data_IF_630874423901
#
_entry.id   IF_630874423901
#
_cell.length_a   1.000
_cell.length_b   1.000
_cell.length_c   1.000
_cell.angle_alpha   90.00
_cell.angle_beta   90.00
_cell.angle_gamma   90.00
#
_symmetry.space_group_name_H-M   'P 1'
#
loop_
_entity.id
_entity.type
_entity.pdbx_description
1 polymer ?
#
# COMPACT_ATOMS: atom_id res chain seq x y z
N UNK A 1 31.47 14.03 -3.29
CA UNK A 1 30.15 14.30 -2.76
C UNK A 1 28.93 14.39 -3.43
N UNK A 2 28.15 13.31 -4.08
CA UNK A 2 26.96 13.91 -5.45
C UNK A 2 25.90 13.88 -4.46
N UNK A 3 25.15 15.01 -4.63
CA UNK A 3 23.97 16.09 -3.34
C UNK A 3 22.89 14.82 -3.56
N UNK A 4 22.67 14.17 -2.48
CA UNK A 4 21.55 13.44 -2.12
C UNK A 4 20.65 14.72 -1.98
N UNK A 5 19.83 14.39 -3.23
CA UNK A 5 18.41 15.08 -3.73
C UNK A 5 17.19 13.61 -3.21
N UNK A 6 17.35 14.25 -2.00
CA UNK A 6 16.17 13.14 -1.14
C UNK A 6 14.98 13.91 -0.49
N UNK A 7 14.01 13.64 -2.02
CA UNK A 7 13.23 14.48 -2.73
C UNK A 7 12.35 14.66 -1.11
N UNK A 8 11.94 16.33 -0.71
CA UNK A 8 11.36 16.44 0.10
C UNK A 8 9.90 16.26 -0.21
N UNK A 9 9.30 15.76 -1.28
CA UNK A 9 8.38 14.84 -1.54
C UNK A 9 8.15 13.85 -0.50
N UNK A 10 9.33 12.53 -0.39
CA UNK A 10 9.35 11.71 0.41
C UNK A 10 8.95 11.90 2.06
N UNK A 11 8.74 13.42 2.33
CA UNK A 11 8.81 13.81 3.67
C UNK A 11 7.49 13.96 4.04
N UNK A 12 6.43 14.20 3.03
CA UNK A 12 5.28 14.72 2.99
C UNK A 12 4.55 13.38 3.74
N UNK A 13 3.81 13.56 4.48
CA UNK A 13 2.84 12.29 4.59
C UNK A 13 2.12 11.70 3.95
N UNK A 14 2.49 10.73 3.02
CA UNK A 14 1.42 10.16 2.31
C UNK A 14 -0.21 10.87 2.80
N UNK A 15 -1.08 10.81 2.23
CA UNK A 15 -2.73 11.22 2.61
C UNK A 15 -3.16 9.89 2.05
N UNK A 16 -4.00 10.00 3.17
CA UNK A 16 -5.18 8.84 2.98
C UNK A 16 -5.06 7.96 2.07
N UNK A 17 -4.94 7.05 1.47
CA UNK A 17 -5.88 6.29 0.51
C UNK A 17 -7.12 6.77 -0.02
N UNK A 18 -8.39 6.81 0.65
CA UNK A 18 -9.43 6.61 1.01
C UNK A 18 -9.80 8.04 0.61
N UNK A 19 -9.05 9.21 0.87
CA UNK A 19 -8.79 10.59 0.16
C UNK A 19 -8.31 10.85 -0.47
N UNK A 20 -7.38 10.41 -1.41
CA UNK A 20 -6.87 10.42 -2.70
C UNK A 20 -7.81 9.92 -4.10
N UNK A 21 -7.93 8.70 -3.49
CA UNK A 21 -8.34 7.72 -4.46
C UNK A 21 -9.76 6.89 -3.91
N UNK A 22 -11.17 6.92 -3.57
CA UNK A 22 -11.82 6.68 -2.84
C UNK A 22 -11.97 5.30 -3.33
N UNK A 23 -11.65 4.66 -4.87
CA UNK A 23 -12.08 3.54 -5.33
C UNK A 23 -10.64 2.34 -4.82
N UNK A 24 -9.49 3.09 -5.42
CA UNK A 24 -8.54 2.38 -5.23
C UNK A 24 -8.61 1.75 -3.68
N UNK A 25 -8.77 2.48 -2.80
CA UNK A 25 -9.15 1.89 -1.39
C UNK A 25 -10.26 0.72 -1.25
N UNK A 26 -11.26 1.20 -1.84
CA UNK A 26 -12.21 -0.03 -1.81
C UNK A 26 -12.40 -1.43 -2.30
N UNK A 27 -10.90 -1.05 -3.29
CA UNK A 27 -10.82 -2.65 -3.88
C UNK A 27 -9.83 -2.98 -2.98
N UNK A 28 -8.89 -2.46 -2.04
CA UNK A 28 -7.67 -2.79 -1.62
C UNK A 28 -8.71 -3.47 -0.31
N UNK A 29 -9.65 -2.66 0.19
CA UNK A 29 -10.40 -3.57 1.22
C UNK A 29 -11.13 -4.40 1.22
N UNK A 30 -11.73 -4.55 -0.06
CA UNK A 30 -12.30 -6.07 -0.36
C UNK A 30 -10.88 -7.37 -0.82
N UNK A 31 -9.90 -7.23 -1.20
CA UNK A 31 -8.60 -7.87 -1.17
C UNK A 31 -8.57 -8.01 0.26
N UNK A 32 -8.20 -6.71 1.45
CA UNK A 32 -8.10 -7.52 2.74
C UNK A 32 -9.07 -8.84 3.62
N UNK A 33 -10.59 -7.73 3.36
CA UNK A 33 -11.45 -8.70 3.78
C UNK A 33 -11.84 -9.87 2.95
N UNK A 34 -11.31 -10.83 2.19
CA UNK A 34 -11.19 -11.94 1.13
C UNK A 34 -10.45 -12.79 1.88
N UNK A 35 -8.98 -12.06 2.63
CA UNK A 35 -7.80 -13.17 3.17
C UNK A 35 -8.01 -12.66 4.71
N UNK A 36 -9.10 -12.32 5.07
CA UNK A 36 -9.24 -12.26 6.75
C UNK A 36 -8.98 -11.06 7.63
N UNK A 37 -8.26 -10.15 6.58
CA UNK A 37 -7.14 -9.25 7.03
C UNK A 37 -8.09 -7.65 7.92
N UNK A 38 -7.97 -6.76 8.95
CA UNK A 38 -8.65 -5.74 9.14
C UNK A 38 -7.91 -4.37 8.28
N UNK A 39 -8.78 -3.91 7.74
CA UNK A 39 -8.22 -2.76 6.79
C UNK A 39 -7.67 -1.44 7.63
N UNK A 40 -7.53 -1.76 9.84
CA UNK A 40 -6.70 -0.89 10.43
C UNK A 40 -5.68 -1.89 10.26
N UNK A 41 -4.98 -3.08 9.88
CA UNK A 41 -3.21 -3.73 9.70
C UNK A 41 -2.97 -2.91 8.80
N UNK A 42 -3.28 -2.18 7.55
CA UNK A 42 -2.57 -1.62 6.75
C UNK A 42 -2.84 -0.39 7.01
N UNK A 43 -1.85 0.79 6.88
CA UNK A 43 -1.95 2.09 6.49
C UNK A 43 -1.86 2.25 5.04
N UNK A 44 -2.71 2.57 4.23
CA UNK A 44 -3.03 2.69 3.14
C UNK A 44 -2.57 4.26 3.14
N UNK A 45 -1.83 4.74 1.79
CA UNK A 45 -1.53 6.49 2.10
C UNK A 45 -1.55 6.48 -0.29
N UNK A 46 -1.82 7.37 -0.66
CA UNK A 46 -1.89 8.00 -1.69
C UNK A 46 -1.29 9.31 -2.05
N UNK A 47 -0.44 9.24 -3.14
CA UNK A 47 0.48 10.82 -3.85
C UNK A 47 -0.13 10.64 -5.08
N UNK A 48 -0.50 11.34 -5.58
CA UNK A 48 -1.04 12.48 -6.73
C UNK A 48 0.52 12.87 -7.60
N UNK A 49 0.55 12.56 -8.96
CA UNK A 49 1.30 13.91 -9.90
C UNK A 49 0.18 13.38 -11.29
N UNK A 50 0.64 14.64 -12.04
CA UNK A 50 0.34 15.00 -13.52
C UNK A 50 0.20 13.17 -14.30
N UNK A 51 1.06 12.45 -13.51
CA UNK A 51 0.94 11.62 -14.57
C UNK A 51 0.76 9.77 -14.52
N UNK A 52 0.01 10.59 -12.81
CA UNK A 52 -0.98 9.38 -12.18
C UNK A 52 -0.83 9.10 -10.59
N UNK A 53 -1.08 8.02 -9.83
CA UNK A 53 -1.05 7.95 -8.56
C UNK A 53 -0.18 6.75 -8.46
N UNK A 54 0.91 7.20 -7.14
CA UNK A 54 1.68 6.22 -6.15
C UNK A 54 0.84 6.18 -5.08
N UNK A 55 0.51 4.42 -5.13
CA UNK A 55 -0.15 3.93 -4.21
C UNK A 55 0.87 3.47 -2.95
N UNK A 56 0.86 3.88 -1.84
CA UNK A 56 1.86 3.05 -0.41
C UNK A 56 1.01 2.01 0.41
N UNK A 57 1.27 0.96 0.76
CA UNK A 57 0.83 0.02 1.60
C UNK A 57 2.02 0.01 2.80
N UNK A 58 1.85 0.04 4.00
CA UNK A 58 2.80 0.13 5.09
C UNK A 58 2.11 -0.89 6.26
N UNK A 59 2.54 -1.79 6.99
CA UNK A 59 2.23 -2.96 7.24
C UNK A 59 3.26 -3.86 8.19
N UNK A 60 3.27 -4.68 8.98
CA UNK A 60 3.91 -5.07 10.04
C UNK A 60 4.34 -4.60 11.11
N UNK A 61 4.96 -5.30 12.13
CA UNK A 61 5.66 -4.36 13.29
C UNK A 61 5.82 -2.98 13.08
N UNK A 62 5.14 -1.98 13.77
CA UNK A 62 5.24 -0.48 13.95
C UNK A 62 5.22 -0.18 12.53
N UNK A 63 4.32 -0.31 11.14
CA UNK A 63 4.29 0.18 9.90
C UNK A 63 6.06 -0.04 9.48
N UNK A 64 6.88 -0.67 9.69
CA UNK A 64 8.20 -0.53 9.17
C UNK A 64 8.18 -1.31 7.72
N UNK A 65 7.26 -2.21 6.95
CA UNK A 65 7.24 -2.78 5.84
C UNK A 65 6.50 -2.11 4.84
N UNK A 66 6.80 -1.18 3.69
CA UNK A 66 6.06 -0.72 2.47
C UNK A 66 6.32 -1.46 1.33
N UNK A 67 5.33 -1.68 0.49
CA UNK A 67 4.65 -2.06 -0.93
C UNK A 67 4.45 -0.61 -1.30
N UNK A 68 4.72 -0.72 -2.86
CA UNK A 68 4.28 0.63 -3.51
C UNK A 68 4.51 0.82 -4.77
N UNK A 69 3.10 0.71 -5.67
CA UNK A 69 3.32 1.32 -7.22
C UNK A 69 2.48 2.36 -7.31
N UNK A 70 3.03 3.02 -8.74
CA UNK A 70 2.43 4.14 -9.13
C UNK A 70 1.82 2.80 -10.62
N UNK A 71 0.54 3.82 -10.92
CA UNK A 71 -0.20 3.79 -11.77
C UNK A 71 -0.53 5.05 -12.65
N UNK A 72 -0.83 4.41 -13.99
CA UNK A 72 -0.59 5.78 -14.77
C UNK A 72 -2.52 6.41 -14.85
N UNK A 73 -3.26 7.77 -15.26
CA UNK A 73 -4.21 7.75 -15.48
C UNK A 73 -4.79 6.81 -16.59
N UNK A 74 -3.60 6.88 -17.64
CA UNK A 74 -4.32 5.68 -18.91
C UNK A 74 -4.56 4.19 -18.23
N UNK A 75 -3.49 4.03 -17.41
CA UNK A 75 -3.51 2.72 -16.75
C UNK A 75 -4.73 2.34 -16.07
N UNK A 76 -5.38 3.30 -15.47
CA UNK A 76 -6.65 3.52 -14.67
C UNK A 76 -8.28 3.50 -15.88
N UNK A 77 -7.91 4.06 -16.78
CA UNK A 77 -9.41 3.96 -17.45
C UNK A 77 -9.74 2.49 -18.16
N UNK A 78 -8.16 2.09 -18.77
CA UNK A 78 -8.32 0.63 -18.87
C UNK A 78 -8.88 -0.28 -18.01
N UNK A 79 -8.80 -0.27 -16.88
CA UNK A 79 -9.39 -1.41 -16.23
C UNK A 79 -8.92 -1.59 -15.06
N UNK A 80 -9.15 -2.39 -14.24
CA UNK A 80 -8.43 -2.68 -12.58
C UNK A 80 -7.42 -3.98 -12.47
N UNK A 81 -7.70 -4.55 -13.27
CA UNK A 81 -6.63 -5.94 -13.70
C UNK A 81 -5.36 -5.73 -12.92
N UNK A 82 -4.49 -4.62 -13.26
CA UNK A 82 -3.16 -4.66 -12.63
C UNK A 82 -2.84 -3.85 -11.30
N UNK A 83 -4.56 -2.96 -11.04
CA UNK A 83 -4.36 -2.83 -9.72
C UNK A 83 -5.22 -4.02 -8.51
N UNK A 84 -5.86 -4.58 -9.17
CA UNK A 84 -5.69 -5.56 -8.14
C UNK A 84 -5.17 -6.85 -8.47
N UNK A 85 -3.99 -6.84 -9.24
CA UNK A 85 -3.04 -8.07 -9.42
C UNK A 85 -2.36 -7.25 -8.21
N UNK A 86 -1.85 -6.49 -8.07
CA UNK A 86 -0.84 -5.96 -7.14
C UNK A 86 -1.26 -5.20 -5.45
N UNK A 87 -2.78 -5.56 -5.36
CA UNK A 87 -3.67 -5.51 -4.55
C UNK A 87 -3.54 -6.84 -3.95
N UNK A 88 -3.62 -7.93 -4.44
CA UNK A 88 -3.93 -9.45 -4.47
C UNK A 88 -2.33 -9.91 -3.97
N UNK A 89 -1.41 -9.15 -4.66
CA UNK A 89 0.18 -9.49 -4.01
C UNK A 89 0.74 -8.95 -2.88
N UNK A 90 0.32 -7.62 -2.64
CA UNK A 90 0.37 -6.95 -1.30
C UNK A 90 -0.33 -7.69 0.02
N UNK A 91 -1.60 -7.75 -0.25
CA UNK A 91 -1.97 -8.49 0.70
C UNK A 91 -2.22 -10.00 0.97
N UNK A 92 -1.22 -10.70 0.03
CA UNK A 92 -0.56 -12.10 0.81
C UNK A 92 0.72 -11.95 1.27
N UNK A 93 1.39 -10.93 0.74
CA UNK A 93 2.57 -10.44 1.79
C UNK A 93 2.24 -10.03 2.89
N UNK A 94 1.40 -9.01 3.47
CA UNK A 94 0.88 -8.55 4.43
C UNK A 94 0.09 -10.12 5.68
N UNK A 95 -0.65 -10.89 4.63
CA UNK A 95 -0.83 -11.96 5.57
C UNK A 95 -0.01 -12.69 6.13
N UNK A 96 1.30 -13.11 5.07
CA UNK A 96 2.81 -13.42 5.43
C UNK A 96 3.54 -13.09 6.72
N UNK A 97 3.79 -11.83 6.51
CA UNK A 97 4.25 -10.79 7.71
C UNK A 97 3.62 -10.85 9.55
N UNK A 98 2.25 -10.92 9.09
CA UNK A 98 1.52 -11.01 10.33
C UNK A 98 1.54 -12.34 10.85
N UNK A 99 1.41 -13.52 10.17
CA UNK A 99 1.80 -14.64 10.94
C UNK A 99 3.45 -14.66 11.17
N UNK A 100 4.18 -14.51 10.63
CA UNK A 100 5.13 -14.28 10.85
C UNK A 100 6.17 -13.57 12.39
N UNK A 101 5.49 -12.57 12.47
CA UNK A 101 5.15 -11.60 13.93
C UNK A 101 4.78 -12.05 14.81
N UNK A 102 3.59 -12.89 14.46
CA UNK A 102 3.47 -13.82 15.70
C UNK A 102 3.84 -14.78 16.30
N UNK A 103 4.23 -15.83 15.23
CA UNK A 103 5.38 -16.80 15.23
C UNK A 103 7.17 -15.68 16.34
N UNK A 104 7.03 -14.66 16.50
CA UNK A 104 8.11 -14.09 16.76
C UNK A 104 8.07 -13.73 18.45
N UNK A 105 6.29 -13.83 18.33
CA UNK A 105 5.92 -13.16 19.61
C UNK A 105 5.95 -14.50 20.80
N UNK A 106 5.53 -15.42 20.23
CA UNK A 106 5.72 -17.40 20.79
C UNK A 106 6.70 -17.63 21.18
N UNK A 107 8.09 -17.12 20.89
CA UNK A 107 9.80 -17.70 21.32
C UNK A 107 10.06 -16.80 22.66
N UNK A 108 9.33 -16.74 23.22
CA UNK A 108 9.72 -15.40 24.88
C UNK A 108 9.36 -16.05 25.64
#
# INVERSE_FOLDING_TARGET
>A
MKNETHTLSAMLPDKPLQSVEPRLYRLLVQELEMLHLHPYDVKAGGRTDDHGITVYLRFGEELGQVTSRKFSWASMEDGDEEILTFFKQATEKIKKSMIADYFKMMKF
#
